data_IF_372851911950
#
_entry.id   IF_372851911950
#
_cell.length_a   1.000
_cell.length_b   1.000
_cell.length_c   1.000
_cell.angle_alpha   90.00
_cell.angle_beta   90.00
_cell.angle_gamma   90.00
#
_symmetry.space_group_name_H-M   'P 1'
#
loop_
_entity.id
_entity.type
_entity.pdbx_description
1 polymer ?
#
# COMPACT_ATOMS: atom_id res chain seq x y z
N UNK A 1 -18.55 23.47 23.15
CA UNK A 1 -18.83 22.77 21.86
C UNK A 1 -18.92 21.05 21.84
N UNK A 2 -18.71 20.63 22.80
CA UNK A 2 -19.60 19.17 22.92
C UNK A 2 -21.23 19.06 23.23
N UNK A 3 -21.49 19.97 23.56
CA UNK A 3 -23.73 19.44 23.60
C UNK A 3 -24.19 19.21 21.89
N UNK A 4 -23.79 20.47 21.34
CA UNK A 4 -24.53 20.80 20.24
C UNK A 4 -24.53 19.53 19.02
N UNK A 5 -23.50 18.82 19.04
CA UNK A 5 -23.43 17.87 18.40
C UNK A 5 -24.01 16.42 18.54
N UNK A 6 -24.33 16.44 19.72
CA UNK A 6 -25.56 15.36 19.68
C UNK A 6 -27.38 15.93 19.51
N UNK A 7 -27.34 16.99 19.84
CA UNK A 7 -29.14 17.36 19.13
C UNK A 7 -29.19 17.41 17.61
N UNK A 8 -28.36 17.24 16.98
CA UNK A 8 -28.54 16.79 15.64
C UNK A 8 -28.81 15.84 14.69
N UNK A 9 -28.42 14.72 15.82
CA UNK A 9 -29.31 13.20 15.81
C UNK A 9 -30.99 12.52 15.34
N UNK A 10 -31.30 13.05 13.76
CA UNK A 10 -32.71 12.62 13.45
C UNK A 10 -32.87 11.48 14.55
N UNK A 11 -34.42 11.17 14.60
CA UNK A 11 -34.92 10.05 15.54
C UNK A 11 -35.17 9.09 14.33
N UNK A 12 -35.11 8.88 13.15
CA UNK A 12 -35.34 7.95 12.06
C UNK A 12 -34.21 6.78 12.09
N UNK A 13 -33.44 7.03 12.64
CA UNK A 13 -32.02 5.81 12.37
C UNK A 13 -32.35 4.74 13.43
N UNK A 14 -33.02 4.99 14.24
CA UNK A 14 -32.89 4.24 15.60
C UNK A 14 -34.00 2.67 15.45
N UNK A 15 -34.56 3.11 14.47
CA UNK A 15 -35.61 2.18 14.32
C UNK A 15 -35.77 0.69 13.74
N UNK A 16 -34.60 1.35 12.56
CA UNK A 16 -34.43 0.20 11.72
C UNK A 16 -32.94 -0.82 12.12
N UNK A 17 -32.48 -0.83 13.04
CA UNK A 17 -31.62 -1.61 13.67
C UNK A 17 -32.41 -3.21 14.44
N UNK A 18 -32.24 -3.96 13.43
CA UNK A 18 -32.52 -5.46 13.97
C UNK A 18 -32.09 -6.14 15.11
N UNK A 19 -32.77 -5.85 16.73
CA UNK A 19 -32.12 -5.87 17.56
C UNK A 19 -32.67 -7.93 17.62
N UNK A 20 -31.65 -8.76 16.69
CA UNK A 20 -31.70 -10.05 16.64
C UNK A 20 -30.55 -11.03 17.56
N UNK A 21 -30.45 -10.71 18.31
CA UNK A 21 -29.21 -11.50 19.52
C UNK A 21 -29.16 -13.04 18.67
N UNK A 22 -28.52 -13.15 17.65
CA UNK A 22 -28.02 -14.34 17.51
C UNK A 22 -27.75 -15.28 18.80
N UNK A 23 -28.51 -16.46 19.34
CA UNK A 23 -27.56 -17.46 19.89
C UNK A 23 -26.41 -17.98 19.26
N UNK A 24 -25.48 -18.72 20.11
CA UNK A 24 -24.11 -19.20 19.70
C UNK A 24 -24.71 -20.37 20.29
N UNK A 25 -24.83 -21.62 19.57
CA UNK A 25 -25.21 -23.04 19.70
C UNK A 25 -23.99 -24.09 20.97
N UNK A 26 -23.11 -23.01 21.22
CA UNK A 26 -21.83 -24.09 21.85
C UNK A 26 -21.86 -23.70 23.03
N UNK A 27 -22.74 -23.98 24.09
CA UNK A 27 -22.43 -23.91 25.36
C UNK A 27 -24.31 -24.87 25.99
N UNK A 28 -24.32 -25.88 25.93
CA UNK A 28 -25.10 -26.54 26.21
C UNK A 28 -24.56 -26.66 28.14
N UNK A 29 -25.03 -25.75 28.91
CA UNK A 29 -24.91 -25.87 30.21
C UNK A 29 -25.74 -26.80 30.43
N UNK A 30 -25.73 -27.85 31.33
CA UNK A 30 -26.84 -28.67 31.77
C UNK A 30 -28.06 -28.14 32.58
N UNK A 31 -28.41 -27.46 32.31
CA UNK A 31 -29.90 -26.63 32.88
C UNK A 31 -31.06 -27.75 33.15
N UNK A 32 -31.64 -28.21 34.11
CA UNK A 32 -32.15 -29.13 34.19
C UNK A 32 -33.38 -29.08 33.71
N UNK A 33 -33.92 -30.28 32.66
CA UNK A 33 -34.63 -30.01 31.48
C UNK A 33 -35.86 -29.67 32.10
N UNK A 34 -37.04 -29.05 31.33
CA UNK A 34 -38.40 -28.62 31.22
C UNK A 34 -39.38 -29.60 32.24
N UNK A 35 -39.00 -30.74 32.11
CA UNK A 35 -39.68 -31.77 32.74
C UNK A 35 -39.18 -32.23 33.99
N UNK A 36 -37.71 -32.11 34.47
CA UNK A 36 -37.72 -31.85 35.55
C UNK A 36 -37.97 -30.48 36.40
N UNK A 37 -38.48 -29.13 35.80
CA UNK A 37 -38.83 -27.98 36.54
C UNK A 37 -40.41 -28.41 36.53
N UNK A 38 -41.16 -29.59 35.94
CA UNK A 38 -42.39 -29.54 36.29
C UNK A 38 -42.42 -30.43 37.23
N UNK A 39 -41.91 -31.64 37.38
CA UNK A 39 -41.83 -32.81 38.43
C UNK A 39 -41.76 -31.76 39.99
N UNK A 40 -40.65 -30.56 40.19
CA UNK A 40 -40.92 -29.91 40.91
C UNK A 40 -41.92 -28.84 41.29
N UNK A 41 -42.38 -28.28 40.33
CA UNK A 41 -43.23 -27.61 40.61
C UNK A 41 -44.59 -28.12 40.95
N UNK A 42 -44.56 -29.22 40.53
CA UNK A 42 -46.37 -30.06 40.73
C UNK A 42 -45.65 -31.13 42.08
N UNK A 43 -44.57 -30.78 42.87
CA UNK A 43 -43.86 -31.51 44.04
C UNK A 43 -45.33 -31.78 44.99
N UNK A 44 -45.75 -33.04 45.37
CA UNK A 44 -46.69 -33.38 46.33
C UNK A 44 -46.26 -32.65 47.67
N UNK A 45 -46.99 -32.04 48.58
CA UNK A 45 -46.67 -31.75 49.56
C UNK A 45 -47.42 -32.70 51.23
N UNK A 46 -47.28 -34.25 50.93
CA UNK A 46 -47.25 -35.44 51.51
C UNK A 46 -46.19 -36.40 51.53
N UNK A 47 -44.82 -35.99 50.62
CA UNK A 47 -44.24 -36.70 49.94
C UNK A 47 -42.84 -36.74 51.29
N UNK A 48 -42.85 -38.42 50.95
CA UNK A 48 -42.15 -39.28 52.37
C UNK A 48 -40.66 -38.04 52.68
N UNK A 49 -40.60 -38.23 53.93
CA UNK A 49 -38.75 -38.05 54.14
C UNK A 49 -37.88 -39.10 53.12
N UNK A 50 -37.01 -37.64 52.67
CA UNK A 50 -36.07 -38.17 51.65
C UNK A 50 -35.72 -38.19 50.74
N UNK A 51 -37.53 -38.01 49.62
CA UNK A 51 -38.27 -38.20 48.37
C UNK A 51 -37.26 -36.65 47.69
N UNK A 52 -37.32 -35.55 48.37
CA UNK A 52 -36.44 -34.96 47.35
C UNK A 52 -34.86 -34.86 47.64
N UNK A 53 -34.33 -35.51 48.55
CA UNK A 53 -32.90 -36.35 48.40
C UNK A 53 -32.77 -37.21 47.41
N UNK A 54 -33.33 -38.18 47.33
CA UNK A 54 -33.63 -39.32 46.04
C UNK A 54 -33.62 -38.62 44.84
N UNK A 55 -34.88 -37.62 44.47
CA UNK A 55 -35.05 -36.50 43.56
C UNK A 55 -34.27 -35.98 42.95
N UNK A 56 -33.04 -35.43 43.71
CA UNK A 56 -31.88 -33.91 43.69
C UNK A 56 -30.71 -34.99 42.71
N UNK A 57 -30.72 -36.73 44.03
CA UNK A 57 -29.43 -37.46 43.40
C UNK A 57 -29.59 -38.24 42.11
N UNK A 58 -31.42 -38.61 41.80
CA UNK A 58 -31.48 -38.42 40.34
C UNK A 58 -31.68 -38.21 39.21
N UNK A 59 -31.63 -36.55 39.51
CA UNK A 59 -31.98 -35.66 38.29
C UNK A 59 -30.68 -34.66 38.09
N UNK A 60 -29.71 -35.12 39.19
CA UNK A 60 -28.31 -33.92 39.74
C UNK A 60 -28.45 -32.88 39.36
N UNK A 61 -29.59 -32.48 40.49
CA UNK A 61 -29.77 -30.76 40.96
C UNK A 61 -29.94 -30.88 42.42
N UNK A 62 -29.49 -29.66 42.78
CA UNK A 62 -29.13 -29.57 44.40
C UNK A 62 -30.36 -29.20 45.11
N UNK A 63 -30.72 -29.39 46.33
CA UNK A 63 -31.64 -29.03 47.16
C UNK A 63 -31.85 -27.55 47.11
N UNK A 64 -30.76 -26.56 47.05
CA UNK A 64 -30.82 -25.32 47.21
C UNK A 64 -31.91 -25.04 45.31
N UNK A 65 -31.69 -25.38 44.55
CA UNK A 65 -32.30 -25.46 43.44
C UNK A 65 -33.71 -25.93 43.28
N UNK A 66 -33.99 -27.43 43.67
CA UNK A 66 -35.28 -27.48 44.13
C UNK A 66 -35.96 -26.92 44.94
N UNK A 67 -35.80 -26.43 46.03
CA UNK A 67 -36.83 -25.52 46.89
C UNK A 67 -37.09 -23.96 46.31
N UNK A 68 -36.19 -23.48 45.14
CA UNK A 68 -35.94 -22.18 44.15
C UNK A 68 -37.07 -22.28 43.40
N UNK A 69 -36.77 -23.50 42.75
CA UNK A 69 -38.37 -23.88 41.91
C UNK A 69 -39.78 -23.66 42.38
N UNK A 70 -39.81 -24.84 43.61
CA UNK A 70 -41.15 -24.74 44.50
C UNK A 70 -41.51 -23.52 44.96
N UNK A 71 -40.56 -22.66 45.25
CA UNK A 71 -41.00 -21.30 45.55
C UNK A 71 -41.25 -20.55 44.15
N UNK A 72 -41.18 -20.58 43.60
CA UNK A 72 -41.55 -19.84 42.13
C UNK A 72 -42.76 -20.43 41.87
N UNK A 73 -43.17 -21.74 42.21
CA UNK A 73 -44.53 -22.42 41.24
C UNK A 73 -45.78 -22.09 42.27
N UNK A 74 -45.49 -22.23 44.31
CA UNK A 74 -46.14 -21.55 44.55
C UNK A 74 -46.29 -19.53 44.17
N UNK A 75 -45.39 -19.24 44.27
CA UNK A 75 -45.69 -17.50 44.31
C UNK A 75 -46.46 -17.34 42.72
N UNK A 76 -45.78 -18.14 41.50
CA UNK A 76 -46.64 -17.56 40.70
C UNK A 76 -47.15 -18.04 39.42
N UNK A 77 -47.26 -19.73 39.83
CA UNK A 77 -47.91 -21.31 39.06
C UNK A 77 -47.40 -21.65 38.42
N UNK A 78 -47.31 -22.96 38.02
CA UNK A 78 -46.59 -23.91 37.87
C UNK A 78 -46.19 -23.41 36.43
N UNK A 79 -46.96 -22.75 35.35
CA UNK A 79 -46.06 -22.20 34.36
C UNK A 79 -44.69 -21.71 34.50
N UNK A 80 -44.98 -21.00 35.37
CA UNK A 80 -44.00 -19.63 35.94
C UNK A 80 -42.60 -20.19 36.15
N UNK A 81 -42.99 -21.09 37.20
CA UNK A 81 -41.85 -21.96 37.52
C UNK A 81 -40.45 -23.29 36.26
N UNK A 82 -41.50 -23.72 35.59
CA UNK A 82 -40.98 -24.27 34.13
C UNK A 82 -40.40 -23.44 33.33
N UNK A 83 -40.89 -22.26 32.90
CA UNK A 83 -39.92 -20.86 32.27
C UNK A 83 -38.30 -20.62 32.64
N UNK A 84 -37.57 -21.36 31.75
CA UNK A 84 -36.41 -20.69 32.12
C UNK A 84 -35.88 -19.34 32.50
N UNK A 85 -35.22 -19.15 34.18
CA UNK A 85 -35.16 -17.61 34.14
C UNK A 85 -33.71 -17.28 33.35
N UNK A 86 -33.67 -16.25 33.14
CA UNK A 86 -31.98 -15.71 32.60
C UNK A 86 -31.25 -15.33 33.60
N UNK A 87 -30.44 -15.80 33.36
CA UNK A 87 -28.73 -15.72 34.73
C UNK A 87 -27.65 -14.92 34.11
N UNK A 88 -28.57 -13.78 33.18
CA UNK A 88 -27.57 -13.21 32.33
C UNK A 88 -27.96 -11.93 33.51
N UNK A 89 -26.78 -10.77 33.70
CA UNK A 89 -26.59 -10.01 34.56
C UNK A 89 -27.73 -8.72 33.92
N UNK A 90 -28.63 -7.97 34.95
CA UNK A 90 -29.85 -7.26 34.20
C UNK A 90 -28.97 -6.03 33.56
N UNK A 91 -28.04 -5.85 34.11
CA UNK A 91 -26.92 -3.98 34.43
C UNK A 91 -25.86 -5.12 33.47
N UNK A 92 -24.64 -3.98 32.68
CA UNK A 92 -23.72 -4.31 32.51
C UNK A 92 -23.07 -3.08 33.08
N UNK A 93 -22.01 -2.63 33.35
CA UNK A 93 -21.37 -1.38 34.19
C UNK A 93 -20.54 -1.13 33.15
N UNK A 94 -20.26 -2.26 32.43
CA UNK A 94 -18.98 -1.63 31.23
C UNK A 94 -20.21 -1.80 30.15
N UNK A 95 -21.45 -1.72 29.85
CA UNK A 95 -21.52 -1.64 28.44
C UNK A 95 -21.43 -0.11 27.68
N UNK A 96 -20.73 -0.19 26.84
CA UNK A 96 -20.83 1.05 26.15
C UNK A 96 -22.54 1.94 26.17
N UNK A 97 -22.43 3.16 25.74
CA UNK A 97 -23.59 3.73 26.27
C UNK A 97 -24.39 3.72 24.62
N UNK A 98 -25.48 4.18 24.36
CA UNK A 98 -26.17 3.81 22.78
C UNK A 98 -25.82 4.89 22.30
N UNK A 99 -26.14 6.29 22.87
CA UNK A 99 -25.13 7.40 22.02
C UNK A 99 -23.49 7.14 21.32
N UNK A 100 -22.86 6.37 22.39
CA UNK A 100 -21.07 6.55 22.01
C UNK A 100 -21.54 5.34 20.56
N UNK A 101 -22.52 4.36 20.88
CA UNK A 101 -22.73 3.31 19.25
C UNK A 101 -22.87 3.85 17.89
N UNK A 102 -23.88 5.24 18.70
CA UNK A 102 -24.17 5.76 16.78
C UNK A 102 -23.62 6.40 16.55
N UNK A 103 -22.85 7.41 17.84
CA UNK A 103 -21.81 8.17 17.25
C UNK A 103 -20.46 7.43 16.48
N UNK A 104 -20.12 6.40 17.05
CA UNK A 104 -19.02 5.44 16.26
C UNK A 104 -19.72 5.00 15.00
N UNK A 105 -20.43 4.53 14.77
CA UNK A 105 -20.87 4.13 13.64
C UNK A 105 -21.50 5.82 12.43
N UNK A 106 -21.38 6.73 12.94
CA UNK A 106 -21.60 7.83 12.46
C UNK A 106 -19.93 8.21 11.70
N UNK A 107 -19.43 8.46 12.54
CA UNK A 107 -17.56 8.47 12.46
C UNK A 107 -17.05 7.61 11.55
N UNK A 108 -17.91 6.18 11.85
CA UNK A 108 -17.40 5.28 10.82
C UNK A 108 -17.55 5.29 9.19
N UNK A 109 -19.46 5.32 9.41
CA UNK A 109 -19.75 5.93 7.69
C UNK A 109 -19.00 7.20 7.21
N UNK A 110 -18.74 8.39 8.09
CA UNK A 110 -17.79 9.83 7.34
C UNK A 110 -16.98 9.44 6.98
N UNK A 111 -16.13 8.78 7.37
CA UNK A 111 -14.47 8.47 7.39
C UNK A 111 -14.81 7.53 6.01
N UNK A 112 -15.66 6.56 5.54
CA UNK A 112 -15.52 5.61 4.11
C UNK A 112 -16.11 6.74 3.22
N UNK A 113 -17.39 7.53 3.05
CA UNK A 113 -17.39 8.76 2.64
C UNK A 113 -16.28 9.67 2.38
N UNK A 114 -15.55 9.77 3.14
CA UNK A 114 -14.15 11.18 2.87
C UNK A 114 -13.03 10.23 2.47
N UNK A 115 -13.62 8.81 2.10
CA UNK A 115 -12.37 7.91 1.40
C UNK A 115 -11.23 7.53 2.82
N UNK A 116 -11.19 7.77 3.51
CA UNK A 116 -10.15 7.98 4.30
C UNK A 116 -10.31 6.38 4.73
N UNK A 117 -9.21 5.35 6.17
CA UNK A 117 -9.59 4.60 6.99
C UNK A 117 -10.44 4.65 7.87
N UNK A 118 -11.39 3.93 7.50
CA UNK A 118 -12.92 3.61 8.22
C UNK A 118 -12.81 2.31 9.22
N UNK A 119 -11.93 2.34 10.10
CA UNK A 119 -11.71 0.87 10.51
C UNK A 119 -11.71 0.97 12.01
N UNK A 120 -12.05 0.13 13.12
CA UNK A 120 -11.73 0.14 14.76
C UNK A 120 -11.05 1.24 15.00
N UNK A 121 -9.61 0.99 14.63
CA UNK A 121 -8.74 2.32 14.61
C UNK A 121 -8.86 3.61 14.60
N UNK A 122 -9.17 3.74 13.04
CA UNK A 122 -9.35 5.39 12.83
C UNK A 122 -10.99 5.41 13.53
N UNK A 123 -12.01 4.99 13.62
CA UNK A 123 -12.61 5.76 14.97
C UNK A 123 -12.30 6.15 16.03
N UNK A 124 -11.72 4.94 16.54
CA UNK A 124 -10.94 5.24 18.05
C UNK A 124 -10.05 6.45 18.26
N UNK A 125 -9.46 6.87 16.85
CA UNK A 125 -8.39 7.99 17.07
C UNK A 125 -8.91 8.93 16.58
N UNK A 126 -10.38 9.15 15.81
CA UNK A 126 -11.19 10.17 15.64
C UNK A 126 -11.94 10.53 16.61
N UNK A 127 -12.44 9.89 17.56
CA UNK A 127 -13.02 9.87 19.10
C UNK A 127 -12.42 10.37 19.82
N UNK A 128 -11.13 10.41 20.32
CA UNK A 128 -10.38 10.84 20.49
C UNK A 128 -9.45 12.21 20.79
N UNK A 129 -9.45 12.32 19.12
CA UNK A 129 -9.43 14.09 19.02
C UNK A 129 -10.33 14.64 19.12
N UNK A 130 -11.97 14.33 19.15
CA UNK A 130 -12.80 14.90 19.30
C UNK A 130 -13.04 15.12 20.87
N UNK A 131 -12.34 14.74 21.58
CA UNK A 131 -11.80 14.98 23.55
C UNK A 131 -12.75 13.59 23.77
N UNK A 132 -13.09 12.51 23.75
CA UNK A 132 -13.67 11.50 24.32
C UNK A 132 -12.50 11.17 24.89
N UNK A 133 -12.55 10.73 26.69
CA UNK A 133 -11.91 10.23 27.11
C UNK A 133 -12.44 8.66 27.13
N UNK A 134 -13.42 8.72 27.70
CA UNK A 134 -14.48 7.22 27.72
C UNK A 134 -14.36 6.70 26.59
N UNK A 135 -13.54 6.09 25.83
CA UNK A 135 -13.90 5.79 24.47
C UNK A 135 -14.07 4.15 24.54
N UNK A 136 -14.41 3.45 23.40
CA UNK A 136 -14.70 2.19 23.67
C UNK A 136 -13.28 1.42 22.92
N UNK A 137 -12.92 0.09 23.81
CA UNK A 137 -11.60 -0.62 23.13
C UNK A 137 -11.56 -1.03 21.64
N UNK A 138 -10.90 -1.09 21.02
CA UNK A 138 -10.65 -1.33 19.01
C UNK A 138 -11.55 -2.77 19.34
N UNK A 139 -11.59 -3.58 20.18
CA UNK A 139 -11.98 -5.20 20.39
C UNK A 139 -13.84 -4.60 20.27
N UNK A 140 -14.01 -4.22 21.01
CA UNK A 140 -15.51 -3.48 21.67
C UNK A 140 -16.00 -2.60 20.18
N UNK A 141 -15.40 -1.93 19.56
CA UNK A 141 -15.57 -1.44 18.43
C UNK A 141 -16.10 -2.21 17.18
N UNK A 142 -14.87 -3.41 16.75
CA UNK A 142 -14.68 -3.96 15.98
C UNK A 142 -16.50 -4.99 16.68
N UNK A 143 -16.79 -5.64 17.77
CA UNK A 143 -17.63 -5.89 17.64
C UNK A 143 -19.36 -5.21 17.14
N UNK A 144 -18.77 -4.25 17.39
CA UNK A 144 -19.91 -3.19 17.18
C UNK A 144 -20.56 -3.13 15.81
N UNK A 145 -19.58 -2.54 14.90
CA UNK A 145 -19.23 -2.61 13.51
C UNK A 145 -19.85 -4.53 13.17
N UNK A 146 -19.40 -4.96 13.11
CA UNK A 146 -19.74 -6.20 12.78
C UNK A 146 -21.35 -6.73 13.48
N UNK A 147 -22.11 -6.49 13.86
CA UNK A 147 -23.42 -6.29 15.03
C UNK A 147 -24.26 -5.32 13.63
N UNK A 148 -23.40 -4.22 13.23
CA UNK A 148 -24.36 -3.19 12.88
C UNK A 148 -24.59 -3.79 11.47
N UNK A 149 -23.66 -4.91 11.00
CA UNK A 149 -23.97 -5.27 9.36
C UNK A 149 -22.83 -4.14 8.47
N UNK A 150 -21.56 -3.89 9.00
CA UNK A 150 -20.99 -3.04 8.00
C UNK A 150 -19.58 -3.83 7.85
N UNK A 151 -19.70 -4.76 8.14
CA UNK A 151 -18.19 -5.64 7.94
C UNK A 151 -18.68 -6.84 7.36
N UNK A 152 -18.08 -6.83 5.69
CA UNK A 152 -18.25 -7.88 4.48
C UNK A 152 -17.26 -8.48 5.55
N UNK A 153 -17.34 -9.45 5.57
CA UNK A 153 -16.85 -11.29 5.66
C UNK A 153 -15.68 -11.22 4.22
N UNK A 154 -14.48 -11.49 4.11
CA UNK A 154 -13.42 -11.65 2.77
C UNK A 154 -13.09 -13.11 3.28
N UNK A 155 -13.80 -13.89 2.96
CA UNK A 155 -13.12 -15.43 2.93
C UNK A 155 -11.39 -15.48 2.55
N UNK A 156 -11.29 -14.92 1.31
CA UNK A 156 -9.80 -14.36 1.48
C UNK A 156 -8.64 -13.86 1.84
N UNK A 157 -8.79 -13.19 3.23
CA UNK A 157 -8.53 -12.60 3.86
C UNK A 157 -7.70 -13.45 5.04
N UNK A 158 -6.90 -14.36 4.87
CA UNK A 158 -5.94 -15.38 5.63
C UNK A 158 -5.56 -14.45 6.47
N UNK A 159 -4.97 -14.06 8.03
CA UNK A 159 -4.36 -14.07 9.07
C UNK A 159 -2.80 -13.97 8.22
N UNK A 160 -2.29 -13.29 7.82
CA UNK A 160 -0.67 -13.20 7.83
C UNK A 160 -0.07 -13.95 8.74
N UNK A 161 0.95 -14.73 8.70
CA UNK A 161 2.08 -14.93 10.05
C UNK A 161 2.77 -13.41 10.01
N UNK A 162 2.89 -12.69 11.05
CA UNK A 162 4.29 -11.90 10.49
C UNK A 162 5.61 -12.39 10.13
N UNK A 163 5.31 -11.76 9.24
CA UNK A 163 6.45 -11.34 8.63
C UNK A 163 7.12 -10.40 8.96
N UNK A 164 8.71 -11.27 9.17
CA UNK A 164 9.46 -9.86 10.19
C UNK A 164 9.82 -8.66 9.16
N UNK A 165 8.87 -7.47 9.77
CA UNK A 165 9.13 -6.69 8.95
C UNK A 165 10.44 -5.60 9.34
N UNK A 166 10.90 -5.23 8.02
CA UNK A 166 11.89 -5.14 8.30
C UNK A 166 11.77 -3.51 7.73
N UNK A 167 12.22 -2.31 8.75
CA UNK A 167 12.11 -1.35 9.50
C UNK A 167 13.40 -0.38 9.52
N UNK A 168 14.19 0.60 9.22
CA UNK A 168 14.91 0.93 8.79
C UNK A 168 15.20 2.01 10.86
N UNK A 169 16.24 2.11 11.22
CA UNK A 169 16.27 2.54 12.86
C UNK A 169 15.67 4.08 13.00
N UNK A 170 15.86 4.88 12.18
CA UNK A 170 16.00 6.47 12.04
C UNK A 170 14.87 6.78 10.96
N UNK A 171 14.14 7.88 11.18
CA UNK A 171 13.88 8.68 9.65
C UNK A 171 15.26 9.40 8.98
N UNK A 172 15.24 9.66 7.84
CA UNK A 172 16.04 9.99 6.77
C UNK A 172 17.06 8.62 6.56
N UNK A 173 17.47 7.51 7.46
CA UNK A 173 17.89 6.00 7.03
C UNK A 173 17.15 5.97 5.49
N UNK A 174 16.23 5.89 5.44
CA UNK A 174 16.05 5.31 3.93
C UNK A 174 14.86 5.95 3.25
N UNK A 175 14.53 6.56 1.96
CA UNK A 175 13.47 7.08 1.36
C UNK A 175 13.09 6.21 0.76
N UNK A 176 12.01 5.82 0.42
CA UNK A 176 11.66 5.33 -0.81
C UNK A 176 10.43 6.42 -1.78
N UNK A 177 10.71 6.13 -3.27
CA UNK A 177 10.18 6.96 -4.38
C UNK A 177 9.32 5.61 -4.85
N UNK A 178 8.03 5.96 -5.59
CA UNK A 178 7.27 5.46 -6.14
C UNK A 178 6.32 6.09 -7.09
N UNK A 179 5.71 6.03 -8.45
CA UNK A 179 4.84 6.93 -8.77
C UNK A 179 3.73 5.71 -9.43
N UNK A 180 2.16 6.99 -9.37
CA UNK A 180 0.97 6.27 -9.61
C UNK A 180 0.53 7.07 -11.02
N UNK A 181 -0.59 6.28 -11.94
CA UNK A 181 -1.13 7.09 -13.06
C UNK A 181 -2.36 7.24 -12.54
N UNK A 182 -2.32 8.62 -12.68
CA UNK A 182 -4.09 9.34 -12.73
C UNK A 182 -4.36 9.60 -13.56
N UNK A 183 -6.09 9.55 -13.93
CA UNK A 183 -6.57 10.44 -15.24
C UNK A 183 -7.26 11.81 -14.43
N UNK A 184 -7.25 12.94 -14.98
CA UNK A 184 -8.32 13.61 -14.49
C UNK A 184 -9.56 13.72 -15.00
N UNK A 185 -10.64 14.19 -14.74
CA UNK A 185 -12.17 14.23 -15.02
C UNK A 185 -12.15 15.07 -17.11
N UNK A 186 -11.14 15.19 -17.40
CA UNK A 186 -10.78 15.94 -18.78
C UNK A 186 -10.23 14.73 -19.77
N UNK A 187 -9.88 13.62 -19.11
CA UNK A 187 -9.54 12.40 -19.73
C UNK A 187 -7.66 12.79 -19.72
N UNK A 188 -7.26 13.58 -19.36
CA UNK A 188 -5.63 13.14 -19.32
C UNK A 188 -5.10 12.96 -18.24
N UNK A 189 -4.53 12.21 -18.83
CA UNK A 189 -3.35 11.26 -17.87
C UNK A 189 -2.34 12.13 -17.44
N UNK A 190 -2.03 11.65 -16.02
CA UNK A 190 -0.80 12.51 -15.23
C UNK A 190 -0.22 11.47 -14.41
N UNK A 191 0.85 11.81 -13.21
CA UNK A 191 1.58 10.97 -12.90
C UNK A 191 1.77 11.80 -11.34
N UNK A 192 1.10 10.73 -10.56
CA UNK A 192 1.92 11.05 -9.16
C UNK A 192 2.80 10.60 -8.40
N UNK A 193 3.76 11.31 -8.35
CA UNK A 193 5.20 10.90 -7.25
C UNK A 193 4.57 11.08 -6.51
N UNK A 194 5.13 9.84 -5.48
CA UNK A 194 5.02 10.24 -3.71
C UNK A 194 6.62 9.40 -2.87
N UNK A 195 6.72 10.33 -2.27
CA UNK A 195 8.14 9.99 -1.31
C UNK A 195 7.46 9.94 0.53
N UNK A 196 8.26 8.35 0.45
CA UNK A 196 7.66 7.97 2.02
C UNK A 196 8.95 7.70 3.22
N UNK A 197 9.61 8.38 3.90
CA UNK A 197 10.09 7.99 4.69
C UNK A 197 9.88 5.95 5.36
N UNK A 198 11.26 5.28 5.12
CA UNK A 198 10.38 3.96 5.94
C UNK A 198 10.99 3.73 7.36
N UNK A 199 11.01 4.89 7.85
CA UNK A 199 11.35 3.88 9.57
C UNK A 199 9.41 5.17 10.03
N UNK A 200 9.01 6.34 9.87
CA UNK A 200 8.13 6.91 10.25
C UNK A 200 6.82 6.71 9.50
N UNK A 201 7.04 6.62 8.51
CA UNK A 201 5.43 6.26 7.24
C UNK A 201 5.68 7.90 6.74
N UNK A 202 6.02 8.86 7.25
CA UNK A 202 6.28 9.82 6.51
C UNK A 202 5.83 9.91 5.12
N UNK A 203 4.78 10.57 4.72
CA UNK A 203 4.90 11.32 3.35
C UNK A 203 5.67 12.42 3.32
N UNK A 204 6.67 12.70 2.25
CA UNK A 204 7.39 13.47 2.80
C UNK A 204 7.41 14.72 1.58
N UNK A 205 7.23 14.40 0.75
CA UNK A 205 6.61 15.01 -0.68
C UNK A 205 5.94 14.14 -1.10
N UNK A 206 4.96 14.78 -1.82
CA UNK A 206 3.98 14.04 -3.48
C UNK A 206 3.57 15.29 -4.37
N UNK A 207 4.13 14.68 -5.77
CA UNK A 207 4.49 16.27 -6.89
C UNK A 207 2.92 15.27 -7.87
N UNK A 208 2.34 16.17 -8.46
CA UNK A 208 1.49 16.03 -9.75
C UNK A 208 2.17 16.39 -11.06
N UNK A 209 2.39 15.36 -11.64
CA UNK A 209 3.45 15.29 -13.33
C UNK A 209 2.51 15.41 -14.60
N UNK A 210 2.66 15.81 -15.52
CA UNK A 210 2.04 15.31 -16.72
C UNK A 210 3.00 14.09 -17.60
N UNK A 211 4.02 14.02 -16.47
CA UNK A 211 4.58 12.34 -16.96
C UNK A 211 5.67 11.49 -16.57
N UNK A 212 5.53 10.82 -15.85
CA UNK A 212 6.73 10.18 -15.75
C UNK A 212 8.44 10.12 -15.87
N UNK A 213 8.57 11.45 -15.55
CA UNK A 213 10.03 12.03 -15.61
C UNK A 213 10.98 12.20 -15.45
N UNK A 214 12.61 12.15 -15.26
CA UNK A 214 13.73 12.26 -13.90
C UNK A 214 13.77 13.38 -13.81
N UNK A 215 12.71 14.34 -14.75
CA UNK A 215 13.14 16.06 -13.98
C UNK A 215 12.16 15.88 -13.02
N UNK A 216 10.81 15.37 -12.88
CA UNK A 216 9.92 15.47 -11.64
C UNK A 216 10.12 14.52 -10.92
N UNK A 217 10.77 13.36 -10.78
CA UNK A 217 11.56 12.89 -9.77
C UNK A 217 12.40 13.88 -8.90
N UNK A 218 13.71 14.05 -9.67
CA UNK A 218 14.41 15.36 -9.25
C UNK A 218 13.35 16.46 -8.34
N UNK A 219 12.80 17.04 -9.16
CA UNK A 219 11.67 17.95 -8.45
C UNK A 219 11.25 17.63 -6.98
N UNK A 220 10.31 16.72 -6.90
CA UNK A 220 9.74 16.04 -5.55
C UNK A 220 10.90 15.53 -4.88
N UNK A 221 11.90 15.18 -5.14
CA UNK A 221 13.29 15.03 -4.33
C UNK A 221 13.39 16.36 -3.48
N UNK A 222 14.00 17.26 -4.27
CA UNK A 222 14.16 18.71 -3.63
C UNK A 222 13.04 19.28 -2.89
N UNK A 223 12.06 19.13 -3.24
CA UNK A 223 11.33 19.03 -2.62
C UNK A 223 10.78 19.22 -0.86
N UNK A 224 11.39 17.69 -1.10
CA UNK A 224 11.92 16.94 0.85
C UNK A 224 12.51 17.10 1.19
N UNK A 225 13.57 17.05 0.43
CA UNK A 225 15.06 17.66 0.98
C UNK A 225 15.04 18.57 1.29
N UNK A 226 14.63 19.82 0.98
CA UNK A 226 14.51 21.13 1.75
C UNK A 226 13.17 21.26 2.77
N UNK A 227 12.25 20.23 2.73
CA UNK A 227 11.68 20.23 4.08
C UNK A 227 12.31 19.49 5.36
N UNK A 228 12.76 18.42 4.87
CA UNK A 228 13.33 17.18 6.20
C UNK A 228 14.66 17.14 5.62
N UNK A 229 15.46 17.89 5.25
CA UNK A 229 17.34 16.89 4.78
C UNK A 229 17.72 16.14 4.01
N UNK A 230 18.43 15.68 3.66
CA UNK A 230 18.72 14.68 2.53
C UNK A 230 18.43 13.27 3.40
N UNK A 231 18.61 12.27 3.11
CA UNK A 231 18.41 11.09 3.16
C UNK A 231 20.01 10.17 3.63
N UNK A 232 20.39 8.86 4.09
CA UNK A 232 21.15 8.21 4.12
C UNK A 232 21.04 7.44 2.81
N UNK A 233 19.90 6.52 2.49
CA UNK A 233 19.72 6.18 1.38
C UNK A 233 18.92 6.30 0.47
N UNK A 234 18.65 6.22 -1.00
CA UNK A 234 17.22 6.20 -1.45
C UNK A 234 16.95 5.05 -2.65
N UNK A 235 15.32 4.54 -2.15
CA UNK A 235 15.37 3.83 -2.80
C UNK A 235 14.56 3.95 -3.94
N UNK A 236 14.60 3.02 -5.24
CA UNK A 236 13.46 3.68 -6.14
C UNK A 236 13.27 1.81 -7.12
N UNK A 237 12.30 2.15 -7.90
CA UNK A 237 11.84 1.34 -8.58
C UNK A 237 13.25 1.17 -10.02
N UNK A 238 13.13 0.16 -10.98
CA UNK A 238 14.40 0.08 -11.69
C UNK A 238 13.71 0.66 -13.26
N UNK A 239 12.66 1.84 -13.27
CA UNK A 239 11.70 2.52 -13.83
C UNK A 239 12.75 3.57 -14.40
N UNK A 240 12.74 3.98 -15.82
CA UNK A 240 13.56 4.93 -16.59
C UNK A 240 14.01 6.69 -15.79
N UNK A 241 12.80 6.45 -15.41
CA UNK A 241 12.96 7.84 -14.68
C UNK A 241 13.73 7.94 -13.61
N UNK A 242 13.43 6.91 -12.91
CA UNK A 242 14.22 7.07 -11.49
C UNK A 242 16.08 6.47 -11.09
N UNK A 243 16.00 5.00 -12.37
CA UNK A 243 17.18 4.43 -11.98
C UNK A 243 17.70 4.06 -13.68
N UNK A 244 18.11 4.70 -14.78
CA UNK A 244 18.36 4.04 -16.03
C UNK A 244 19.36 3.07 -15.97
N UNK A 245 20.61 3.04 -14.84
CA UNK A 245 22.05 2.74 -14.77
C UNK A 245 21.99 1.16 -15.23
N UNK A 246 21.13 0.46 -15.05
CA UNK A 246 21.24 -1.39 -16.36
C UNK A 246 20.92 -0.76 -18.00
N UNK A 247 20.43 0.40 -18.08
CA UNK A 247 21.01 0.55 -19.91
C UNK A 247 22.59 1.37 -19.48
N UNK A 248 23.23 1.59 -19.20
CA UNK A 248 24.61 2.38 -19.17
C UNK A 248 24.92 3.49 -19.36
N UNK A 249 23.95 3.74 -18.73
CA UNK A 249 23.88 5.47 -18.10
C UNK A 249 23.62 5.85 -16.80
N UNK A 250 24.16 7.10 -16.30
CA UNK A 250 23.61 7.72 -15.34
C UNK A 250 22.36 8.36 -15.56
N UNK A 251 21.78 8.43 -14.57
CA UNK A 251 20.24 9.23 -14.66
C UNK A 251 20.23 10.24 -13.92
N UNK A 252 20.05 11.35 -14.38
CA UNK A 252 19.19 12.74 -13.38
C UNK A 252 19.24 12.98 -12.23
N UNK A 253 17.72 11.91 -11.69
CA UNK A 253 18.14 11.52 -10.30
C UNK A 253 19.10 10.94 -9.21
N UNK A 254 20.12 10.09 -10.08
CA UNK A 254 20.77 9.13 -9.37
C UNK A 254 22.38 10.16 -9.22
N UNK A 255 22.56 11.08 -10.37
CA UNK A 255 23.34 11.87 -10.23
C UNK A 255 23.29 13.24 -9.20
N UNK A 256 22.30 13.82 -9.31
CA UNK A 256 21.33 14.53 -8.22
C UNK A 256 21.58 13.92 -6.58
N UNK A 257 20.84 13.01 -6.70
CA UNK A 257 21.50 12.38 -5.19
C UNK A 257 22.99 11.49 -4.20
N UNK A 258 23.85 11.29 -5.41
CA UNK A 258 25.45 11.59 -5.61
C UNK A 258 25.57 12.62 -4.85
N UNK A 259 25.00 13.73 -5.76
CA UNK A 259 25.65 15.11 -5.12
C UNK A 259 25.24 15.61 -3.96
N UNK A 260 24.60 14.81 -3.39
CA UNK A 260 23.96 15.09 -1.85
C UNK A 260 24.53 14.08 -0.67
N UNK A 261 25.29 13.02 -1.67
CA UNK A 261 26.11 12.30 -1.01
C UNK A 261 24.96 11.09 -0.13
N UNK A 262 23.92 10.97 -0.94
CA UNK A 262 22.84 9.99 -0.74
C UNK A 262 23.08 8.92 -1.52
N UNK A 263 23.61 7.39 -0.81
CA UNK A 263 23.43 6.26 -1.65
C UNK A 263 22.29 6.02 -2.03
N UNK A 264 22.07 5.77 -3.61
CA UNK A 264 20.87 5.66 -4.30
C UNK A 264 21.06 3.75 -4.41
N UNK A 265 20.27 2.88 -4.16
CA UNK A 265 19.39 1.53 -4.05
C UNK A 265 18.57 1.38 -4.87
N UNK A 266 18.37 0.22 -5.50
CA UNK A 266 17.64 -0.05 -6.30
C UNK A 266 16.88 -1.85 -6.10
N UNK A 267 15.55 -1.82 -5.78
CA UNK A 267 14.80 -2.66 -5.48
C UNK A 267 15.50 -4.35 -6.01
N UNK A 268 15.96 -5.47 -5.63
CA UNK A 268 16.29 -6.21 -6.45
C UNK A 268 15.22 -6.64 -7.46
N UNK A 269 15.37 -7.19 -8.69
CA UNK A 269 14.07 -7.30 -9.50
C UNK A 269 13.79 -8.87 -8.90
N UNK A 270 12.22 -9.29 -9.50
CA UNK A 270 11.22 -9.79 -8.61
C UNK A 270 10.75 -10.21 -7.26
N UNK A 271 11.47 -9.25 -6.67
CA UNK A 271 11.65 -9.40 -5.10
C UNK A 271 10.66 -8.34 -4.50
N UNK A 272 9.42 -8.58 -4.36
CA UNK A 272 8.08 -7.61 -4.18
C UNK A 272 7.89 -7.10 -2.74
N UNK A 273 9.32 -7.69 -1.60
CA UNK A 273 9.17 -7.70 -0.44
C UNK A 273 9.73 -5.75 -0.04
N UNK A 274 10.22 -5.33 -0.60
CA UNK A 274 10.82 -3.68 -0.92
C UNK A 274 9.53 -2.81 -1.03
N UNK A 275 8.82 -2.69 -1.80
CA UNK A 275 7.54 -2.30 -2.60
C UNK A 275 6.45 -1.90 -1.74
N UNK A 276 6.09 -3.12 -1.17
CA UNK A 276 4.32 -3.55 -0.81
C UNK A 276 4.31 -2.16 0.50
N UNK A 277 5.16 -1.13 0.77
CA UNK A 277 4.77 -0.26 1.38
C UNK A 277 4.08 0.74 0.47
N UNK A 278 4.60 1.14 -0.26
CA UNK A 278 4.39 2.55 -1.77
C UNK A 278 2.95 1.83 -2.09
N UNK A 279 3.01 0.55 -2.38
CA UNK A 279 1.74 -0.07 -3.16
C UNK A 279 0.62 -0.19 -1.82
N UNK A 280 0.28 -0.18 -0.57
CA UNK A 280 -0.45 0.61 0.76
C UNK A 280 -0.59 1.27 0.44
N UNK A 281 0.24 2.97 0.21
CA UNK A 281 0.25 4.22 0.18
C UNK A 281 -0.04 4.74 -0.78
N UNK A 282 0.00 3.74 -2.12
CA UNK A 282 -0.77 4.59 -3.21
C UNK A 282 -2.47 4.02 -3.31
N UNK A 283 -2.49 3.07 -2.68
CA UNK A 283 -4.28 2.71 -2.53
C UNK A 283 -5.03 3.32 -1.84
N UNK A 284 -4.07 3.44 -0.41
CA UNK A 284 -5.13 4.84 0.32
C UNK A 284 -4.92 6.32 -0.29
N UNK A 285 -4.05 6.60 -1.19
CA UNK A 285 -4.39 7.81 -1.87
C UNK A 285 -5.60 7.49 -2.57
N UNK A 286 -5.37 6.62 -3.78
CA UNK A 286 -6.70 6.00 -4.49
C UNK A 286 -7.97 6.14 -4.33
N UNK A 287 -7.99 5.84 -3.04
CA UNK A 287 -9.36 5.91 -1.87
C UNK A 287 -9.79 7.00 -2.08
N UNK A 288 -8.43 7.78 -1.56
CA UNK A 288 -8.83 9.15 -0.83
C UNK A 288 -9.41 10.25 -2.42
N UNK A 289 -8.73 9.80 -3.37
CA UNK A 289 -9.12 10.46 -4.68
C UNK A 289 -10.41 10.23 -5.72
N UNK A 290 -10.93 8.84 -4.82
CA UNK A 290 -11.97 8.49 -5.77
C UNK A 290 -13.56 8.92 -5.14
N UNK A 291 -12.89 8.93 -3.42
CA UNK A 291 -13.97 9.96 -2.66
C UNK A 291 -14.22 11.44 -2.84
N UNK A 292 -13.67 11.99 -3.66
CA UNK A 292 -13.52 13.52 -3.31
C UNK A 292 -14.21 14.25 -4.97
N UNK A 293 -14.38 14.79 -5.28
CA UNK A 293 -14.80 15.83 -6.87
C UNK A 293 -13.54 15.24 -7.51
N UNK A 294 -13.67 14.85 -8.71
CA UNK A 294 -12.56 14.28 -9.89
C UNK A 294 -11.84 15.97 -9.98
N UNK A 295 -10.75 16.10 -10.07
CA UNK A 295 -10.17 17.30 -10.28
C UNK A 295 -9.94 17.44 -11.80
N UNK A 296 -10.43 18.45 -12.15
CA UNK A 296 -10.27 19.07 -14.00
C UNK A 296 -8.63 19.41 -14.35
N UNK A 297 -7.81 20.16 -13.32
CA UNK A 297 -6.69 20.65 -13.57
C UNK A 297 -5.25 19.75 -12.99
N UNK A 298 -4.28 20.04 -13.29
CA UNK A 298 -3.28 19.08 -12.25
C UNK A 298 -2.86 19.58 -10.83
N UNK A 299 -3.22 20.93 -10.65
CA UNK A 299 -3.22 21.73 -9.73
C UNK A 299 -4.15 21.91 -8.48
N UNK A 300 -5.50 21.25 -9.36
CA UNK A 300 -6.41 20.65 -8.53
C UNK A 300 -6.37 19.75 -7.61
N UNK A 301 -5.38 18.58 -9.08
CA UNK A 301 -5.42 17.33 -8.30
C UNK A 301 -3.86 17.48 -7.12
N UNK A 302 -3.09 18.80 -7.73
CA UNK A 302 -1.83 18.72 -6.35
C UNK A 302 -2.64 19.41 -5.27
N UNK A 303 -3.54 19.85 -4.72
CA UNK A 303 -4.07 20.39 -3.74
C UNK A 303 -5.00 18.84 -3.00
N UNK A 304 -5.69 18.34 -3.76
CA UNK A 304 -6.21 17.57 -3.15
C UNK A 304 -4.89 15.79 -2.70
N UNK A 305 -3.98 16.45 -3.22
CA UNK A 305 -2.46 15.04 -2.90
C UNK A 305 -1.84 15.82 -1.65
N UNK A 306 -1.90 17.36 -1.70
CA UNK A 306 -0.86 17.97 -0.61
C UNK A 306 -2.24 17.69 1.00
N UNK A 307 -3.66 17.80 0.64
CA UNK A 307 -4.36 17.82 1.83
C UNK A 307 -4.37 16.24 2.16
N UNK A 308 -4.07 15.15 1.50
CA UNK A 308 -4.14 14.20 1.61
C UNK A 308 -3.02 13.90 2.71
N UNK A 309 -2.04 14.18 1.80
CA UNK A 309 -0.11 14.13 2.58
C UNK A 309 -0.72 14.28 4.19
N UNK A 310 -1.27 15.24 4.30
CA UNK A 310 -1.97 16.66 5.40
C UNK A 310 -2.16 15.84 6.65
N UNK A 311 -3.08 15.17 5.98
CA UNK A 311 -4.39 13.82 6.99
C UNK A 311 -3.49 12.63 7.00
N UNK A 312 -2.76 12.00 6.03
CA UNK A 312 -1.60 10.67 6.31
C UNK A 312 -1.01 11.33 7.30
N UNK A 313 -0.28 11.95 7.17
CA UNK A 313 1.05 12.20 8.27
C UNK A 313 0.15 12.91 10.24
N UNK A 314 -0.77 13.52 9.38
CA UNK A 314 -0.83 14.24 11.48
C UNK A 314 -2.35 13.39 11.84
N UNK A 315 -3.07 13.06 11.20
CA UNK A 315 -4.30 12.12 11.71
C UNK A 315 -4.53 10.93 11.67
N UNK A 316 -3.92 10.25 10.56
CA UNK A 316 -4.32 8.62 10.26
C UNK A 316 -2.88 7.92 10.93
N UNK A 317 -3.62 7.00 12.47
CA UNK A 317 -2.81 5.83 13.04
C UNK A 317 -2.24 5.20 12.26
N UNK A 318 -1.58 5.03 11.77
CA UNK A 318 -0.37 3.72 11.51
C UNK A 318 -0.28 2.87 12.08
N UNK A 319 -0.56 1.29 11.62
CA UNK A 319 -1.00 -0.08 12.29
C UNK A 319 0.64 -0.59 12.26
N UNK A 320 1.14 -0.47 10.98
CA UNK A 320 2.80 -0.76 11.21
C UNK A 320 4.03 -0.11 11.87
N UNK A 321 3.52 1.33 12.53
CA UNK A 321 4.16 2.18 13.39
C UNK A 321 4.13 1.43 15.34
N UNK A 322 5.00 1.68 15.94
CA UNK A 322 4.37 1.18 17.44
C UNK A 322 3.74 2.19 18.12
N UNK A 323 2.48 1.65 18.56
CA UNK A 323 1.57 2.38 19.49
C UNK A 323 0.66 3.05 18.56
N UNK A 324 0.37 2.58 17.38
CA UNK A 324 -0.58 3.06 16.47
C UNK A 324 -0.35 4.53 16.60
N UNK A 325 0.87 5.26 16.38
CA UNK A 325 1.09 6.54 16.58
C UNK A 325 0.59 7.22 14.84
N UNK A 326 0.59 8.12 14.40
CA UNK A 326 0.70 8.88 13.65
C UNK A 326 2.18 8.83 12.94
N UNK A 327 2.27 9.19 11.33
CA UNK A 327 3.32 9.00 10.79
C UNK A 327 4.04 10.37 11.60
N UNK A 328 3.94 11.71 11.79
CA UNK A 328 4.44 12.58 11.99
C UNK A 328 5.34 12.75 13.32
N UNK A 329 4.00 11.91 14.44
CA UNK A 329 4.29 11.79 15.33
C UNK A 329 5.47 10.76 15.23
N UNK A 330 5.83 9.98 14.69
CA UNK A 330 6.72 8.59 14.65
C UNK A 330 8.37 9.15 13.71
N UNK A 331 7.89 10.28 13.52
CA UNK A 331 9.30 11.08 12.94
C UNK A 331 9.85 12.07 13.75
N UNK A 332 8.86 12.80 14.90
CA UNK A 332 9.24 13.70 15.65
C UNK A 332 10.12 13.07 17.07
N UNK A 333 9.26 11.35 17.33
CA UNK A 333 9.67 10.26 18.46
C UNK A 333 11.82 10.34 18.14
N UNK A 334 12.23 10.28 17.10
CA UNK A 334 13.34 9.98 16.55
C UNK A 334 14.14 11.18 15.96
N UNK A 335 15.44 11.18 16.58
CA UNK A 335 16.09 12.41 15.39
C UNK A 335 16.17 12.13 13.65
N UNK A 336 15.95 12.68 12.63
CA UNK A 336 16.38 12.25 11.62
C UNK A 336 18.03 12.19 11.26
N UNK A 337 18.60 11.04 10.27
CA UNK A 337 20.12 11.22 10.66
C UNK A 337 20.54 12.09 9.21
N UNK A 338 21.55 12.45 9.18
CA UNK A 338 22.22 12.69 7.95
C UNK A 338 22.94 11.84 6.61
N UNK A 339 23.19 12.35 5.81
CA UNK A 339 23.75 11.52 4.82
C UNK A 339 25.34 11.11 5.40
N UNK A 340 25.41 9.38 4.91
CA UNK A 340 26.83 8.82 5.66
C UNK A 340 28.02 9.41 4.67
N UNK A 341 27.50 9.95 2.95
CA UNK A 341 28.94 10.69 2.79
C UNK A 341 28.57 12.08 2.80
N UNK A 342 30.13 12.43 2.51
CA UNK A 342 29.84 14.18 2.56
C UNK A 342 29.72 14.18 1.19
N UNK A 343 28.83 15.58 1.02
CA UNK A 343 28.78 15.79 -0.86
C UNK A 343 30.14 15.70 -1.47
N UNK A 344 30.38 15.06 -2.71
CA UNK A 344 31.69 15.53 -3.24
C UNK A 344 31.83 16.65 -3.69
N UNK A 345 33.44 16.77 -3.17
CA UNK A 345 33.68 18.57 -3.01
C UNK A 345 33.13 18.99 -4.54
N UNK A 346 33.02 20.19 -4.59
CA UNK A 346 32.45 20.96 -5.89
C UNK A 346 34.29 20.58 -6.72
N UNK A 347 33.62 20.12 -7.70
CA UNK A 347 34.98 20.13 -8.42
C UNK A 347 35.06 21.78 -9.14
N UNK A 348 36.11 22.25 -9.09
CA UNK A 348 36.06 24.23 -9.87
C UNK A 348 35.59 23.76 -11.18
N UNK A 349 34.47 24.02 -11.47
CA UNK A 349 34.18 23.85 -12.96
C UNK A 349 34.89 25.25 -13.56
N UNK A 350 35.99 24.21 -14.04
CA UNK A 350 36.43 25.00 -15.61
C UNK A 350 35.93 24.96 -16.41
N UNK A 351 35.47 26.50 -16.76
CA UNK A 351 34.39 26.69 -17.96
C UNK A 351 34.99 25.31 -19.13
N UNK A 352 34.29 24.37 -19.79
CA UNK A 352 34.78 23.53 -21.13
C UNK A 352 35.65 24.62 -22.13
N UNK A 353 36.57 24.14 -22.70
CA UNK A 353 37.69 24.41 -23.43
C UNK A 353 36.85 24.09 -24.70
N UNK A 354 36.43 24.53 -25.55
CA UNK A 354 35.85 24.19 -26.87
C UNK A 354 36.64 22.78 -27.66
N UNK A 355 37.72 22.53 -27.58
CA UNK A 355 38.71 21.54 -27.58
C UNK A 355 38.15 20.27 -26.91
N UNK A 356 37.80 20.45 -25.49
CA UNK A 356 37.44 19.34 -24.75
C UNK A 356 36.04 18.70 -25.42
N UNK A 357 35.20 19.40 -25.29
CA UNK A 357 34.04 18.87 -26.06
C UNK A 357 33.87 18.12 -27.24
N UNK A 358 34.62 18.65 -28.16
CA UNK A 358 34.79 17.91 -29.40
C UNK A 358 35.84 16.31 -29.32
N UNK A 359 36.75 16.17 -28.09
CA UNK A 359 37.56 15.09 -27.67
C UNK A 359 36.74 14.11 -27.05
N UNK A 360 35.80 14.58 -25.97
CA UNK A 360 35.04 13.95 -25.17
C UNK A 360 33.76 13.30 -26.31
N UNK A 361 33.09 14.16 -27.74
CA UNK A 361 31.94 13.69 -28.25
C UNK A 361 32.97 12.38 -29.44
N UNK A 362 33.81 11.99 -29.43
CA UNK A 362 34.68 10.74 -30.53
C UNK A 362 35.05 10.47 -29.36
N UNK A 363 35.55 9.68 -28.12
CA UNK A 363 36.07 9.05 -27.18
C UNK A 363 34.48 7.78 -27.83
N UNK A 364 35.77 7.15 -28.59
CA UNK A 364 35.23 5.45 -29.69
C UNK A 364 34.30 4.82 -28.04
N UNK A 365 33.79 4.06 -28.33
CA UNK A 365 33.17 3.12 -27.23
C UNK A 365 34.23 1.82 -27.11
N UNK A 366 34.78 2.15 -26.67
CA UNK A 366 36.40 0.84 -26.09
C UNK A 366 35.31 -0.37 -25.84
N UNK A 367 34.64 -1.00 -26.63
CA UNK A 367 34.45 -2.82 -26.10
C UNK A 367 35.66 -3.11 -27.15
N UNK A 368 35.78 -4.17 -26.34
CA UNK A 368 36.18 -5.80 -27.12
C UNK A 368 36.02 -5.81 -27.73
N UNK A 369 36.44 -6.15 -29.02
CA UNK A 369 36.28 -6.75 -30.63
C UNK A 369 34.96 -8.11 -30.11
N UNK A 370 33.92 -8.46 -30.67
CA UNK A 370 33.15 -9.95 -30.22
C UNK A 370 32.34 -10.01 -31.54
N UNK A 371 31.51 -10.82 -31.58
CA UNK A 371 30.62 -11.48 -31.94
C UNK A 371 29.39 -11.92 -31.27
N UNK A 372 28.21 -11.83 -32.55
CA UNK A 372 26.80 -12.71 -31.43
C UNK A 372 26.30 -13.35 -32.73
N UNK A 373 25.33 -14.26 -32.28
CA UNK A 373 24.10 -14.32 -33.42
C UNK A 373 22.17 -13.94 -32.66
N UNK A 374 21.83 -13.34 -33.23
CA UNK A 374 20.90 -12.53 -33.44
C UNK A 374 19.76 -13.13 -34.11
N UNK A 375 18.48 -13.00 -33.90
CA UNK A 375 17.33 -13.44 -35.00
C UNK A 375 16.43 -11.72 -34.68
N UNK A 376 16.00 -11.61 -35.86
CA UNK A 376 15.36 -10.10 -36.11
C UNK A 376 13.56 -10.61 -35.68
N UNK A 377 13.23 -9.58 -34.75
CA UNK A 377 12.10 -9.62 -34.39
C UNK A 377 10.85 -9.31 -35.32
N UNK A 378 9.92 -8.71 -35.58
CA UNK A 378 8.54 -8.88 -36.46
C UNK A 378 8.69 -7.50 -37.27
N UNK A 379 9.83 -6.55 -36.44
CA UNK A 379 9.68 -5.32 -37.54
C UNK A 379 11.06 -5.21 -38.08
N UNK A 380 12.05 -6.71 -37.97
CA UNK A 380 13.27 -6.40 -39.02
C UNK A 380 14.09 -6.08 -37.90
N UNK A 381 14.01 -6.07 -36.73
CA UNK A 381 15.30 -5.08 -35.58
C UNK A 381 16.03 -6.23 -35.24
N UNK A 382 17.26 -5.98 -34.59
CA UNK A 382 18.42 -6.11 -33.82
C UNK A 382 18.57 -5.76 -32.61
N UNK A 383 18.21 -5.82 -30.99
CA UNK A 383 19.15 -5.41 -30.17
C UNK A 383 20.71 -6.08 -30.18
N UNK A 384 21.26 -5.38 -30.19
CA UNK A 384 22.99 -5.44 -29.53
C UNK A 384 23.78 -4.51 -28.72
N UNK A 385 24.40 -4.30 -28.17
CA UNK A 385 25.13 -3.58 -27.16
C UNK A 385 24.50 -3.14 -26.68
N UNK A 386 23.49 -3.09 -26.06
CA UNK A 386 22.54 -1.92 -26.21
C UNK A 386 21.99 -0.81 -27.02
N UNK A 387 22.26 -1.16 -28.56
CA UNK A 387 21.43 -0.37 -29.32
C UNK A 387 20.78 -1.10 -30.50
N UNK A 388 19.58 -0.79 -30.98
CA UNK A 388 18.65 -1.58 -32.11
C UNK A 388 19.04 -0.83 -32.74
N UNK A 389 19.56 -2.21 -33.80
CA UNK A 389 19.40 -1.79 -35.39
C UNK A 389 18.06 -2.47 -36.09
N UNK A 390 17.71 -1.69 -37.00
CA UNK A 390 16.87 -1.98 -38.22
C UNK A 390 17.85 -2.80 -39.57
N UNK A 391 17.49 -4.08 -39.46
CA UNK A 391 18.18 -5.11 -40.31
C UNK A 391 17.58 -5.01 -41.85
N UNK A 392 16.13 -5.13 -41.43
CA UNK A 392 15.30 -5.21 -42.71
C UNK A 392 14.19 -6.31 -42.66
N UNK A 393 12.93 -6.27 -42.94
CA UNK A 393 12.18 -7.35 -42.89
C UNK A 393 12.24 -8.36 -43.69
N UNK A 394 13.31 -8.47 -44.45
CA UNK A 394 13.50 -9.84 -45.47
C UNK A 394 14.07 -11.02 -44.81
N UNK A 395 14.87 -10.33 -43.35
CA UNK A 395 15.64 -11.15 -42.49
C UNK A 395 15.00 -11.80 -41.05
N UNK A 396 13.87 -11.25 -41.17
CA UNK A 396 13.23 -12.02 -40.03
C UNK A 396 12.84 -13.52 -40.13
N UNK A 397 13.17 -14.09 -38.97
CA UNK A 397 13.11 -14.97 -38.58
C UNK A 397 14.47 -15.92 -38.92
N UNK A 398 15.50 -15.34 -39.55
CA UNK A 398 16.63 -15.86 -40.18
C UNK A 398 17.83 -15.73 -38.98
N UNK A 399 18.79 -16.34 -38.72
CA UNK A 399 19.78 -15.71 -37.53
C UNK A 399 20.87 -15.03 -38.19
N UNK A 400 21.13 -13.80 -37.73
CA UNK A 400 21.87 -13.29 -38.46
C UNK A 400 23.27 -13.07 -37.20
N UNK A 401 24.74 -12.96 -38.21
CA UNK A 401 25.74 -13.35 -37.41
C UNK A 401 26.30 -11.87 -37.54
N UNK A 402 27.03 -11.16 -36.13
CA UNK A 402 27.14 -10.04 -36.05
C UNK A 402 28.59 -10.07 -35.31
N UNK A 403 29.42 -9.17 -36.14
CA UNK A 403 30.94 -8.96 -35.82
C UNK A 403 30.58 -7.52 -35.27
N UNK A 404 31.80 -7.24 -34.46
CA UNK A 404 32.41 -5.92 -34.30
C UNK A 404 33.07 -5.66 -33.72
N UNK A 405 34.10 -4.34 -33.87
CA UNK A 405 35.22 -4.04 -33.39
C UNK A 405 35.11 -2.64 -32.94
N UNK A 406 35.61 -2.23 -32.66
CA UNK A 406 36.50 -0.74 -31.68
C UNK A 406 35.94 0.68 -33.55
N UNK A 407 35.96 0.22 -34.46
CA UNK A 407 35.61 1.05 -35.38
C UNK A 407 34.28 0.77 -36.37
N UNK A 408 34.01 -0.66 -36.80
CA UNK A 408 33.05 -1.10 -37.22
C UNK A 408 31.83 -2.16 -36.19
N UNK A 409 30.52 -2.14 -36.63
CA UNK A 409 29.60 -3.46 -36.52
C UNK A 409 28.89 -3.93 -37.91
N UNK A 410 29.41 -5.20 -38.30
CA UNK A 410 29.02 -5.71 -39.26
C UNK A 410 27.83 -7.33 -38.93
N UNK A 411 26.32 -7.27 -40.15
CA UNK A 411 25.82 -7.78 -39.40
C UNK A 411 26.13 -8.95 -40.94
N UNK A 412 25.81 -10.15 -41.18
CA UNK A 412 25.94 -11.16 -41.81
C UNK A 412 24.59 -12.15 -41.86
N UNK A 413 24.00 -12.25 -42.95
CA UNK A 413 23.46 -13.94 -43.21
C UNK A 413 23.91 -14.99 -42.68
N UNK A 414 23.03 -15.89 -42.99
CA UNK A 414 23.39 -17.67 -42.40
C UNK A 414 24.29 -18.15 -43.58
N UNK A 415 24.54 -17.45 -44.81
CA UNK A 415 25.51 -17.67 -45.82
C UNK A 415 26.50 -16.91 -45.68
N UNK A 416 26.76 -16.12 -44.70
CA UNK A 416 28.26 -15.21 -44.42
C UNK A 416 27.94 -13.96 -45.52
N UNK A 417 26.85 -13.80 -46.48
CA UNK A 417 26.50 -12.57 -46.90
C UNK A 417 26.76 -11.05 -46.39
N UNK A 418 27.58 -10.02 -46.34
CA UNK A 418 27.23 -8.75 -45.48
C UNK A 418 25.90 -8.14 -46.15
N UNK A 419 25.00 -8.18 -44.82
CA UNK A 419 23.92 -7.58 -44.93
C UNK A 419 23.88 -5.95 -44.74
N UNK A 420 24.70 -5.77 -43.64
CA UNK A 420 24.69 -4.24 -43.31
C UNK A 420 25.83 -4.26 -42.44
N UNK A 421 26.68 -3.36 -42.48
CA UNK A 421 28.05 -2.79 -41.70
C UNK A 421 27.55 -1.27 -41.45
N UNK A 422 28.21 -0.88 -40.02
CA UNK A 422 27.92 0.62 -39.60
C UNK A 422 29.05 0.89 -39.32
N UNK A 423 29.71 2.28 -39.27
CA UNK A 423 30.81 2.72 -37.95
C UNK A 423 29.98 2.72 -36.90
N UNK A 424 31.13 2.07 -35.74
CA UNK A 424 30.78 1.99 -34.41
C UNK A 424 29.83 3.28 -33.93
N UNK A 425 28.69 2.88 -33.29
CA UNK A 425 28.01 4.51 -32.87
C UNK A 425 28.54 4.41 -31.68
N UNK A 426 28.27 6.26 -31.59
CA UNK A 426 29.17 6.67 -30.24
C UNK A 426 28.14 6.42 -28.93
N UNK A 427 29.04 6.30 -27.67
CA UNK A 427 28.23 6.28 -26.86
C UNK A 427 26.99 6.94 -26.46
N UNK A 428 25.66 5.98 -25.40
CA UNK A 428 24.73 6.89 -25.85
C UNK A 428 23.32 6.68 -27.01
N UNK A 429 23.99 6.23 -28.38
CA UNK A 429 23.20 5.50 -29.01
C UNK A 429 22.03 4.71 -28.92
N UNK A 430 20.66 5.02 -29.26
CA UNK A 430 19.47 4.26 -28.65
C UNK A 430 19.43 3.16 -30.11
N UNK A 431 19.23 3.95 -31.11
CA UNK A 431 18.83 3.58 -32.21
C UNK A 431 19.59 3.33 -33.41
N UNK A 432 19.56 2.75 -34.59
CA UNK A 432 20.01 3.26 -35.73
C UNK A 432 19.70 2.77 -37.25
N UNK A 433 19.44 3.43 -38.05
CA UNK A 433 17.72 3.20 -38.58
C UNK A 433 18.47 2.43 -39.51
N UNK A 434 17.96 2.17 -40.80
CA UNK A 434 18.58 1.24 -42.00
C UNK A 434 19.25 2.81 -43.32
N UNK A 435 19.25 3.50 -42.59
CA UNK A 435 20.17 4.78 -43.11
C UNK A 435 21.00 4.41 -43.26
N UNK A 436 21.85 4.38 -44.04
CA UNK A 436 23.18 4.83 -44.44
C UNK A 436 22.87 6.84 -44.19
N UNK A 437 24.33 6.75 -43.66
CA UNK A 437 24.31 8.54 -43.75
C UNK A 437 23.91 8.88 -45.76
N UNK A 438 22.96 9.84 -45.52
CA UNK A 438 22.45 10.55 -47.05
C UNK A 438 23.59 10.27 -47.89
N UNK A 439 23.29 9.31 -48.66
CA UNK A 439 24.53 9.29 -49.96
C UNK A 439 25.33 7.92 -50.13
N UNK A 440 25.28 7.14 -49.03
CA UNK A 440 25.46 5.68 -49.20
C UNK A 440 24.93 4.37 -49.83
N UNK A 441 23.03 4.99 -50.26
CA UNK A 441 22.89 4.06 -50.65
C UNK A 441 23.11 3.71 -52.30
N UNK A 442 23.92 3.99 -53.04
CA UNK A 442 24.09 3.79 -54.63
C UNK A 442 25.46 2.45 -54.23
N UNK A 443 26.04 1.98 -53.35
CA UNK A 443 27.62 1.04 -53.90
C UNK A 443 26.94 -0.19 -53.58
N UNK A 444 26.34 -0.67 -52.70
CA UNK A 444 26.04 -2.26 -52.77
C UNK A 444 25.10 -2.67 -53.85
N UNK A 445 24.40 -2.32 -54.95
CA UNK A 445 23.62 -2.56 -55.38
C UNK A 445 24.67 -3.13 -56.88
N UNK A 446 25.60 -2.84 -57.10
CA UNK A 446 26.39 -3.15 -58.26
C UNK A 446 27.64 -3.72 -58.15
N UNK A 447 28.12 -5.06 -56.60
CA UNK A 447 28.64 -6.13 -56.94
C UNK A 447 28.48 -7.37 -57.51
N UNK A 448 26.94 -7.53 -57.84
CA UNK A 448 26.95 -8.86 -57.89
C UNK A 448 26.11 -9.34 -59.43
N UNK A 449 27.04 -8.70 -60.68
CA UNK A 449 26.97 -9.53 -61.95
C UNK A 449 28.40 -9.48 -62.25
N UNK A 450 29.25 -10.24 -61.87
CA UNK A 450 30.39 -10.66 -63.37
C UNK A 450 30.57 -12.06 -62.55
#
# INVERSE_FOLDING_TARGET
>A
MSQDIVDSVSQDFVDGLPLCWGMNPSSQSSRPSPKVRLLVASWPEDAPRGAIDAFCAQHGVSRSWFYKIRARALAGGVLKAVEPTSTRPKASPNRTSDDMVVLAVKIRTQLHEEGLDYGPLSVLARLRRMGFTDVPSRATLSRLFTRAGMVTAEPKKKPRSAYRRFVYPAPNCLWQIDATEWTLSTGVACVIFQLLDDHSRLALASLVAAAETAEAAVSVVQLAVGRHGAPQKFLSDNGVAFNPTRRGYSGKLVDYLQALGVEAITGKPYKPTTQGKNERFHRTLHRYLNAHPPATTMDELQALVDDFDRIYNTEREHQGLPGNITPQEAWNLTPPVAPLLPPPAAAPIAPPTALETIADANAARLLPPGEATRTPGSGGRINILGIQFRIGRPHIGHQIHILWNHKTIEFFDHQGTLILAHPMPPKGTRQVGNGFPTGTRKQVAQSTMS
#
